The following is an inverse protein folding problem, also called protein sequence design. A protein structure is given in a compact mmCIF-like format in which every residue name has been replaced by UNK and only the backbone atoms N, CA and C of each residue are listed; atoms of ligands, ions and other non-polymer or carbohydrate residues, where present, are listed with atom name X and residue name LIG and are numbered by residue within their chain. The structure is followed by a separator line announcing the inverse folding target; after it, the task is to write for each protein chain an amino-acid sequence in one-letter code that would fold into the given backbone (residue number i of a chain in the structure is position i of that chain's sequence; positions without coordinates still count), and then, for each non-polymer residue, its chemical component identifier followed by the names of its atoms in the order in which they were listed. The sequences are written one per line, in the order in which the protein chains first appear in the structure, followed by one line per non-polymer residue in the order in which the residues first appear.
data_IF_846514737143
#
_entry.id   IF_846514737143
#
_cell.length_a   1.000
_cell.length_b   1.000
_cell.length_c   1.000
_cell.angle_alpha   90.00
_cell.angle_beta   90.00
_cell.angle_gamma   90.00
#
_symmetry.space_group_name_H-M   'P 1'
#
loop_
_entity.id
_entity.type
_entity.pdbx_description
1 polymer ?
#
# COMPACT_ATOMS: atom_id res chain seq x y z
N UNK A 1 -5.33 17.27 -7.10
CA UNK A 1 -5.23 15.34 -7.64
C UNK A 1 -4.48 14.77 -7.20
N UNK A 2 -5.65 13.98 -5.93
CA UNK A 2 -5.53 12.99 -5.40
C UNK A 2 -5.05 12.00 -6.51
N UNK A 3 -3.60 11.69 -6.38
CA UNK A 3 -2.90 10.58 -6.90
C UNK A 3 -3.66 8.67 -6.58
N UNK A 4 -4.84 9.11 -7.42
CA UNK A 4 -5.73 7.58 -7.01
C UNK A 4 -4.69 6.21 -7.69
N UNK A 5 -3.98 5.46 -6.98
CA UNK A 5 -3.43 3.70 -7.17
C UNK A 5 -5.00 3.32 -6.98
N UNK A 6 -5.09 2.57 -8.77
CA UNK A 6 -6.02 1.37 -9.12
C UNK A 6 -5.26 0.38 -9.00
N UNK A 7 -5.23 -0.52 -7.80
CA UNK A 7 -4.75 -1.67 -7.07
C UNK A 7 -6.15 -2.63 -7.58
N UNK A 8 -6.15 -3.50 -8.36
CA UNK A 8 -7.15 -4.65 -8.40
C UNK A 8 -7.25 -5.71 -7.47
N UNK A 9 -7.13 -4.72 -5.98
CA UNK A 9 -6.87 -5.93 -5.20
C UNK A 9 -8.64 -5.68 -4.40
N UNK A 10 -9.60 -6.28 -4.16
CA UNK A 10 -10.93 -6.21 -3.25
C UNK A 10 -10.24 -6.91 -1.96
N UNK A 11 -9.95 -5.86 -1.06
CA UNK A 11 -10.12 -5.60 0.04
C UNK A 11 -11.36 -5.49 1.02
N UNK A 12 -11.93 -6.62 1.68
CA UNK A 12 -12.64 -7.45 2.17
C UNK A 12 -12.89 -6.68 3.54
N UNK A 13 -12.57 -5.13 3.89
CA UNK A 13 -12.47 -4.71 5.18
C UNK A 13 -13.96 -4.07 5.71
N UNK A 14 -14.52 -4.48 6.37
CA UNK A 14 -15.71 -4.37 6.82
C UNK A 14 -15.34 -3.64 8.10
N UNK A 15 -15.31 -2.29 8.47
CA UNK A 15 -15.33 -2.48 10.42
C UNK A 15 -16.23 -3.23 11.02
N UNK A 16 -15.71 -4.14 11.36
CA UNK A 16 -16.42 -4.89 12.39
C UNK A 16 -16.49 -6.89 11.97
N UNK A 17 -16.29 -6.77 10.94
CA UNK A 17 -16.15 -8.14 10.54
C UNK A 17 -15.12 -8.72 10.40
N UNK A 18 -14.29 -10.17 10.82
CA UNK A 18 -13.37 -10.40 10.70
C UNK A 18 -12.19 -10.87 9.68
N UNK A 19 -12.25 -10.58 8.71
CA UNK A 19 -11.82 -11.01 7.33
C UNK A 19 -10.97 -10.13 7.22
N UNK A 20 -9.72 -9.51 7.38
CA UNK A 20 -8.98 -8.73 7.09
C UNK A 20 -8.04 -8.87 5.71
N UNK A 21 -8.06 -9.98 5.28
CA UNK A 21 -7.59 -10.53 4.17
C UNK A 21 -8.02 -9.97 2.67
N UNK A 22 -7.09 -9.72 1.72
CA UNK A 22 -6.96 -9.41 0.46
C UNK A 22 -7.63 -10.26 -0.37
N UNK A 23 -8.33 -10.71 -1.13
CA UNK A 23 -8.19 -11.28 -2.63
C UNK A 23 -8.72 -10.28 -3.96
N UNK A 24 -8.02 -10.84 -4.42
CA UNK A 24 -8.24 -10.91 -6.47
C UNK A 24 -9.49 -11.11 -6.87
N UNK A 25 -10.06 -9.81 -7.21
CA UNK A 25 -11.35 -9.84 -7.98
C UNK A 25 -10.54 -10.08 -9.40
N UNK A 26 -11.44 -10.93 -10.20
CA UNK A 26 -11.38 -10.73 -11.55
C UNK A 26 -12.82 -9.56 -12.29
N UNK A 27 -12.11 -8.49 -12.53
CA UNK A 27 -12.45 -7.13 -13.16
C UNK A 27 -12.81 -7.47 -14.94
N UNK A 28 -12.38 -9.09 -15.55
CA UNK A 28 -12.83 -8.89 -16.73
C UNK A 28 -14.10 -9.79 -17.21
N UNK A 29 -15.02 -10.25 -15.86
CA UNK A 29 -16.13 -10.55 -15.78
C UNK A 29 -17.04 -9.71 -16.17
N UNK A 30 -17.71 -9.35 -17.49
CA UNK A 30 -18.54 -8.38 -17.75
C UNK A 30 -19.72 -8.34 -17.16
N UNK A 31 -20.45 -9.59 -16.64
CA UNK A 31 -21.40 -9.71 -15.97
C UNK A 31 -22.17 -9.20 -14.49
N UNK A 32 -21.30 -9.21 -13.96
CA UNK A 32 -21.28 -8.32 -12.88
C UNK A 32 -20.77 -6.80 -12.98
N UNK A 33 -21.67 -5.56 -12.10
CA UNK A 33 -21.44 -4.29 -12.26
C UNK A 33 -20.39 -3.83 -11.44
N UNK A 34 -19.04 -3.43 -11.72
CA UNK A 34 -17.60 -3.99 -11.05
C UNK A 34 -17.92 -3.25 -9.65
N UNK A 35 -18.05 -3.39 -8.21
CA UNK A 35 -17.99 -2.95 -7.22
C UNK A 35 -16.66 -2.20 -6.96
N UNK A 36 -16.28 -1.43 -8.16
CA UNK A 36 -14.96 -0.58 -7.88
C UNK A 36 -14.99 0.31 -6.81
N UNK A 37 -15.58 0.54 -5.69
CA UNK A 37 -15.53 1.26 -4.85
C UNK A 37 -14.51 0.37 -3.26
N UNK A 38 -15.43 -0.75 -3.93
CA UNK A 38 -14.00 -1.81 -2.32
C UNK A 38 -12.64 -2.03 -2.76
N UNK A 39 -12.55 -1.44 -4.24
CA UNK A 39 -11.09 -1.84 -4.76
C UNK A 39 -9.82 -0.23 -5.22
N UNK A 40 -10.97 0.78 -4.33
CA UNK A 40 -10.12 2.04 -4.45
C UNK A 40 -9.42 1.98 -3.45
N UNK A 41 -7.61 2.60 -3.61
CA UNK A 41 -6.72 2.55 -2.69
C UNK A 41 -6.08 4.29 -3.34
N UNK A 42 -6.34 5.14 -1.86
CA UNK A 42 -5.82 6.20 -2.12
C UNK A 42 -4.15 5.90 -1.65
N UNK A 43 -2.99 6.84 -2.13
CA UNK A 43 -1.88 7.05 -1.63
C UNK A 43 -2.03 8.45 -0.68
N UNK A 44 -2.01 8.08 0.74
CA UNK A 44 -2.46 8.53 1.55
C UNK A 44 -1.04 9.80 2.39
N UNK A 45 0.07 9.21 2.21
CA UNK A 45 1.47 9.48 2.10
C UNK A 45 2.44 8.76 1.13
N UNK A 46 3.90 9.85 1.19
CA UNK A 46 5.00 9.34 0.03
C UNK A 46 6.10 9.43 0.63
N UNK A 47 6.53 9.01 0.78
CA UNK A 47 8.11 9.66 1.96
C UNK A 47 9.49 8.71 1.02
N UNK A 48 10.49 9.05 0.85
CA UNK A 48 11.74 8.42 1.15
C UNK A 48 11.71 7.70 2.13
N UNK A 49 12.51 6.31 1.88
CA UNK A 49 12.75 5.12 2.69
C UNK A 49 13.43 5.78 4.05
N UNK A 50 14.74 6.69 3.75
CA UNK A 50 14.86 7.42 4.65
C UNK A 50 13.74 8.27 5.64
N UNK A 51 13.65 9.22 5.15
CA UNK A 51 12.58 9.65 5.91
C UNK A 51 11.09 8.93 6.53
N UNK A 52 11.08 7.84 6.05
CA UNK A 52 10.25 6.66 6.47
C UNK A 52 10.52 6.42 7.89
N UNK A 53 12.08 5.88 7.81
CA UNK A 53 12.95 5.20 8.74
C UNK A 53 12.72 6.51 10.11
N UNK A 54 13.40 7.48 9.96
CA UNK A 54 13.00 8.51 11.11
C UNK A 54 11.74 8.96 11.33
N UNK A 55 10.47 8.48 10.78
CA UNK A 55 9.00 8.74 11.23
C UNK A 55 8.77 7.53 12.21
N UNK A 56 9.20 6.08 11.61
CA UNK A 56 8.72 4.88 12.36
C UNK A 56 9.34 4.81 13.80
N UNK A 57 10.83 5.63 13.48
CA UNK A 57 11.63 5.69 14.68
C UNK A 57 11.23 6.71 16.05
N UNK A 58 10.78 7.42 15.67
CA UNK A 58 9.83 9.02 15.96
C UNK A 58 8.78 8.47 16.70
N UNK A 59 8.34 7.69 16.15
CA UNK A 59 6.78 6.80 16.59
C UNK A 59 7.11 5.96 17.46
N UNK A 60 8.13 4.77 17.16
CA UNK A 60 8.44 4.21 18.62
C UNK A 60 9.26 5.04 20.04
N UNK A 61 9.61 5.97 19.36
CA UNK A 61 9.73 6.50 20.85
C UNK A 61 9.00 7.55 21.51
N UNK A 62 8.05 7.41 21.09
CA UNK A 62 6.45 8.12 21.94
C UNK A 62 6.23 9.90 21.17
N UNK A 63 7.19 9.84 20.31
CA UNK A 63 7.16 11.48 19.72
C UNK A 63 6.37 11.94 18.34
N UNK A 64 5.23 11.82 18.67
CA UNK A 64 4.23 11.96 17.54
C UNK A 64 4.80 13.24 16.71
N UNK A 65 5.64 12.57 15.77
CA UNK A 65 5.87 13.56 14.25
C UNK A 65 5.11 13.75 13.54
N UNK A 66 3.89 14.90 13.92
CA UNK A 66 3.16 15.10 12.63
C UNK A 66 3.97 15.46 11.84
N UNK A 67 4.59 14.93 10.90
CA UNK A 67 4.90 15.40 9.66
C UNK A 67 4.00 15.74 8.48
N UNK A 68 2.98 16.41 8.89
CA UNK A 68 1.81 16.92 8.21
C UNK A 68 3.04 17.23 6.40
N UNK A 69 3.06 16.88 5.66
CA UNK A 69 3.71 17.02 4.26
C UNK A 69 2.55 16.69 3.71
N UNK A 70 1.55 17.41 3.53
CA UNK A 70 0.62 17.59 2.45
C UNK A 70 1.22 18.62 1.34
N UNK A 71 1.29 17.81 0.37
CA UNK A 71 1.78 18.66 -1.24
C UNK A 71 1.34 17.83 -1.65
N UNK A 72 1.03 18.28 -3.26
CA UNK A 72 1.16 17.67 -4.42
C UNK A 72 2.24 16.71 -4.81
N UNK A 73 2.77 15.83 -3.72
CA UNK A 73 3.92 15.08 -3.81
C UNK A 73 3.53 14.37 -5.44
N UNK A 74 4.83 14.31 -6.74
CA UNK A 74 5.02 13.58 -7.51
C UNK A 74 5.57 12.64 -6.51
N UNK A 75 4.85 11.24 -7.09
CA UNK A 75 5.30 9.48 -6.64
C UNK A 75 6.42 9.44 -7.48
N UNK A 76 7.82 9.39 -6.59
CA UNK A 76 9.00 8.84 -7.30
C UNK A 76 9.40 7.20 -6.85
N UNK A 77 10.05 6.62 -7.78
CA UNK A 77 10.72 4.97 -8.05
C UNK A 77 11.23 5.45 -6.71
N UNK A 78 11.51 4.33 -5.87
CA UNK A 78 12.02 4.30 -4.34
C UNK A 78 11.66 4.97 -3.48
N UNK A 79 10.42 5.35 -3.56
CA UNK A 79 9.30 6.05 -2.60
C UNK A 79 8.63 4.73 -1.68
N UNK A 80 8.63 5.41 -0.45
CA UNK A 80 7.71 4.33 0.12
C UNK A 80 6.63 5.05 0.53
N UNK A 81 4.97 4.49 0.33
CA UNK A 81 3.65 4.83 0.35
C UNK A 81 2.99 4.14 1.19
N UNK A 82 2.30 4.79 1.65
CA UNK A 82 1.00 4.24 2.61
C UNK A 82 -0.04 4.77 1.85
N UNK A 83 -0.45 3.22 1.46
CA UNK A 83 -2.37 3.30 0.55
C UNK A 83 -3.39 3.10 1.73
N UNK A 84 -4.47 3.70 2.00
CA UNK A 84 -5.67 3.87 2.64
C UNK A 84 -6.42 3.57 1.81
N UNK A 85 -7.29 2.01 2.01
CA UNK A 85 -8.45 1.60 1.28
C UNK A 85 -9.82 2.20 1.57
N UNK A 86 -10.38 3.35 0.26
CA UNK A 86 -10.97 4.49 0.19
C UNK A 86 -12.27 4.45 1.45
N UNK A 87 -12.78 2.79 1.11
CA UNK A 87 -14.07 2.45 1.04
C UNK A 87 -14.12 2.04 3.00
N UNK A 88 -12.96 1.89 3.79
CA UNK A 88 -12.99 1.15 5.18
C UNK A 88 -12.14 2.32 5.76
N UNK A 89 -11.39 3.06 5.37
CA UNK A 89 -10.46 3.50 5.88
C UNK A 89 -9.54 3.10 6.78
N UNK A 90 -9.28 1.80 6.28
CA UNK A 90 -8.19 0.95 6.74
C UNK A 90 -6.97 1.02 5.54
N UNK A 91 -5.89 0.84 6.23
CA UNK A 91 -4.33 1.02 5.75
C UNK A 91 -4.05 -0.56 5.07
N UNK A 92 -3.48 -0.55 3.90
CA UNK A 92 -2.51 -2.04 3.10
C UNK A 92 -1.66 -2.33 4.01
N UNK A 93 -1.44 -3.81 4.59
CA UNK A 93 -0.63 -3.65 5.15
C UNK A 93 -0.05 -5.57 5.03
N UNK A 94 0.61 -5.72 5.12
CA UNK A 94 1.31 -7.29 5.76
C UNK A 94 1.41 -7.42 6.72
N UNK A 95 0.06 -9.04 6.64
CA UNK A 95 -0.38 -9.79 7.57
C UNK A 95 0.69 -10.61 8.25
N UNK A 96 0.98 -10.83 9.74
CA UNK A 96 1.21 -11.32 10.40
C UNK A 96 1.83 -13.16 10.14
N UNK A 97 0.18 -13.46 10.16
CA UNK A 97 -0.07 -14.53 9.91
C UNK A 97 -0.42 -14.60 8.24
N UNK A 98 0.35 -16.01 7.73
CA UNK A 98 0.62 -16.90 6.56
C UNK A 98 -1.14 -17.92 6.47
N UNK A 99 -1.95 -18.17 5.82
CA UNK A 99 -2.58 -18.98 5.07
C UNK A 99 -1.94 -19.78 4.33
N UNK A 100 -1.00 -19.41 3.69
CA UNK A 100 -0.45 -20.56 2.62
C UNK A 100 0.61 -21.61 3.17
N UNK A 101 0.81 -22.63 2.37
CA UNK A 101 2.01 -23.66 3.37
C UNK A 101 3.16 -23.58 2.42
N UNK A 102 2.90 -22.11 1.69
CA UNK A 102 4.81 -21.67 1.13
C UNK A 102 5.06 -20.98 2.28
N UNK A 103 5.78 -21.24 3.01
CA UNK A 103 7.06 -20.18 3.99
C UNK A 103 7.44 -19.27 3.38
N UNK A 104 7.08 -19.03 1.91
CA UNK A 104 7.18 -17.66 1.74
C UNK A 104 6.29 -16.95 1.22
N UNK A 105 5.30 -17.46 1.15
CA UNK A 105 4.06 -16.74 0.84
C UNK A 105 3.58 -16.04 2.15
N UNK A 106 3.22 -14.21 2.26
CA UNK A 106 2.73 -13.80 3.46
C UNK A 106 1.37 -13.51 2.66
N UNK A 107 0.59 -13.20 3.69
CA UNK A 107 -1.09 -12.31 3.48
C UNK A 107 -1.00 -11.01 3.45
N UNK A 108 -1.78 -10.68 2.27
CA UNK A 108 -1.81 -8.97 2.16
C UNK A 108 -3.51 -8.94 2.80
N UNK A 109 -3.36 -7.37 3.61
CA UNK A 109 -4.63 -7.30 4.27
C UNK A 109 -4.76 -5.97 4.70
N UNK A 110 -6.28 -5.78 5.36
CA UNK A 110 -6.05 -4.63 5.86
C UNK A 110 -5.88 -4.53 7.98
N UNK A 111 -5.43 -2.96 7.32
CA UNK A 111 -5.10 -2.78 9.22
C UNK A 111 -5.69 -1.36 9.41
N UNK A 112 -6.49 -1.25 10.67
CA UNK A 112 -6.93 -0.52 11.44
C UNK A 112 -5.87 1.16 11.61
N UNK A 113 -4.92 0.57 11.97
CA UNK A 113 -4.08 1.90 12.16
C UNK A 113 -2.68 1.91 10.96
N UNK A 114 -1.87 2.66 11.10
CA UNK A 114 -0.69 2.74 10.21
C UNK A 114 0.26 3.21 10.49
N UNK A 115 0.40 2.23 11.96
CA UNK A 115 1.87 1.84 12.97
C UNK A 115 2.79 1.08 12.57
N UNK A 116 3.56 1.39 12.36
CA UNK A 116 5.16 0.50 11.87
C UNK A 116 5.05 0.55 10.24
N UNK A 117 6.46 -0.44 10.45
CA UNK A 117 6.20 -0.84 8.73
C UNK A 117 5.60 -2.01 7.73
N UNK A 118 4.79 -1.74 8.50
CA UNK A 118 3.63 -3.28 8.07
C UNK A 118 2.99 -2.51 6.78
N UNK A 119 2.50 -1.66 6.93
CA UNK A 119 1.59 -0.54 6.27
C UNK A 119 2.01 0.03 4.83
N UNK A 120 3.48 -0.26 5.03
CA UNK A 120 4.41 0.61 4.17
C UNK A 120 5.00 -0.70 3.07
N UNK A 121 4.96 0.61 1.68
CA UNK A 121 5.07 -0.25 0.60
C UNK A 121 6.13 0.53 -0.25
N UNK A 122 7.65 0.01 -0.59
CA UNK A 122 8.45 0.32 -1.95
C UNK A 122 7.63 0.69 -3.30
N UNK A 123 8.13 1.83 -3.82
CA UNK A 123 7.78 1.42 -5.33
C UNK A 123 8.88 1.46 -6.33
N UNK A 124 8.95 0.05 -6.85
CA UNK A 124 10.13 -0.34 -7.84
C UNK A 124 9.52 -0.35 -9.25
N UNK A 125 10.39 0.23 -10.56
CA UNK A 125 10.01 0.04 -11.79
C UNK A 125 10.20 -1.61 -11.94
N UNK A 126 9.12 -1.87 -12.54
CA UNK A 126 9.12 -3.30 -13.07
C UNK A 126 10.04 -3.86 -14.47
N UNK A 127 9.86 -2.33 -14.99
CA UNK A 127 11.48 -2.73 -15.93
C UNK A 127 12.34 -2.10 -15.94
N UNK A 128 13.27 -2.02 -16.88
CA UNK A 128 14.49 -1.82 -16.35
C UNK A 128 14.56 -0.30 -17.34
N UNK A 129 13.38 -0.15 -18.40
CA UNK A 129 13.27 1.49 -19.25
C UNK A 129 13.25 2.43 -17.96
N UNK A 130 12.86 2.49 -16.77
CA UNK A 130 12.21 3.35 -15.39
C UNK A 130 13.86 3.05 -14.53
N UNK A 131 14.23 4.41 -13.93
CA UNK A 131 14.86 4.33 -12.70
C UNK A 131 14.48 4.35 -11.52
N UNK A 132 15.22 4.45 -10.57
CA UNK A 132 14.94 4.83 -8.99
C UNK A 132 14.96 6.17 -8.92
N UNK A 133 13.72 7.30 -8.21
CA UNK A 133 14.20 8.50 -8.33
C UNK A 133 13.19 9.27 -9.24
N UNK A 134 13.10 8.60 -10.57
CA UNK A 134 11.96 9.07 -11.63
C UNK A 134 10.80 9.23 -11.31
N UNK A 135 10.30 9.80 -11.62
CA UNK A 135 8.42 10.02 -11.80
C UNK A 135 7.94 9.24 -12.14
N UNK A 136 6.97 8.77 -11.32
CA UNK A 136 5.77 7.53 -11.82
C UNK A 136 4.67 8.06 -12.37
N UNK A 137 4.52 7.59 -13.81
CA UNK A 137 3.60 7.91 -14.45
C UNK A 137 2.35 6.91 -14.22
N UNK A 138 0.80 7.36 -14.71
CA UNK A 138 0.15 6.72 -14.96
C UNK A 138 0.27 5.82 -16.02
N UNK A 139 -0.40 4.28 -15.78
CA UNK A 139 -0.04 3.09 -16.80
C UNK A 139 1.30 2.67 -16.97
N UNK A 140 2.32 3.63 -15.99
CA UNK A 140 3.27 2.93 -15.30
C UNK A 140 3.16 1.26 -15.19
N UNK A 141 4.10 0.16 -15.23
CA UNK A 141 4.12 -1.09 -14.43
C UNK A 141 4.98 -0.75 -13.18
N UNK A 142 4.36 -1.40 -11.81
CA UNK A 142 5.39 -1.08 -10.84
C UNK A 142 5.28 -2.44 -9.86
N UNK A 143 6.29 -2.45 -9.36
CA UNK A 143 6.36 -3.50 -8.30
C UNK A 143 6.12 -2.87 -6.98
N UNK A 144 5.69 -3.14 -5.89
CA UNK A 144 5.83 -2.63 -4.84
C UNK A 144 6.29 -4.38 -4.00
N UNK A 145 7.22 -3.31 -2.94
CA UNK A 145 7.96 -4.14 -1.81
C UNK A 145 7.16 -3.66 -0.68
N UNK A 146 7.01 -4.60 0.44
CA UNK A 146 6.51 -4.89 1.77
C UNK A 146 7.80 -4.06 2.53
N UNK A 147 7.87 -3.02 3.37
CA UNK A 147 8.88 -2.27 3.98
C UNK A 147 9.36 -3.37 5.51
N UNK A 148 7.93 -4.07 6.04
CA UNK A 148 8.53 -4.77 6.95
C UNK A 148 8.60 -6.48 6.45
N UNK A 149 8.46 -6.57 5.61
CA UNK A 149 8.99 -8.09 5.03
C UNK A 149 10.26 -8.29 3.73
N UNK A 150 10.12 -7.26 2.96
CA UNK A 150 11.11 -7.35 1.72
C UNK A 150 10.61 -7.84 1.39
N UNK A 151 9.19 -8.59 1.18
CA UNK A 151 8.58 -9.49 -0.33
C UNK A 151 7.83 -8.48 -0.87
N UNK A 152 7.53 -8.72 -2.27
CA UNK A 152 7.18 -8.45 -3.19
C UNK A 152 5.76 -8.45 -3.59
N UNK A 153 4.77 -7.50 -4.24
CA UNK A 153 3.01 -7.85 -4.33
C UNK A 153 3.57 -7.13 -6.08
#
# INVERSE_FOLDING_TARGET
LSSILCLCIRACGHPGFGNRHCYLENIADKDLPPAMLSCVFVIEQALSVRALQEMVTASNAGESSTSTQSGHRTLLYGHAVLLRHQSSNMYLACLSSSTSSDKLAFDVGLQDHSEGEACWWTIHPASKQRSEGEKVRVGDDLILVSVATERYL
#
